data_IF_944791246394
#
_entry.id   IF_944791246394
#
_cell.length_a   1.000
_cell.length_b   1.000
_cell.length_c   1.000
_cell.angle_alpha   90.00
_cell.angle_beta   90.00
_cell.angle_gamma   90.00
#
_symmetry.space_group_name_H-M   'P 1'
#
loop_
_entity.id
_entity.type
_entity.pdbx_description
1 polymer ?
#
# COMPACT_ATOMS: atom_id res chain seq x y z
N UNK A 1 -4.37 29.89 -45.52
CA UNK A 1 -4.66 30.42 -43.63
C UNK A 1 -5.86 29.01 -43.52
N UNK A 2 -5.42 28.48 -42.78
CA UNK A 2 -6.60 27.12 -42.52
C UNK A 2 -5.88 25.90 -41.58
N UNK A 3 -4.87 25.26 -41.56
CA UNK A 3 -4.09 24.74 -41.44
C UNK A 3 -3.69 24.24 -39.29
N UNK A 4 -3.95 25.67 -38.69
CA UNK A 4 -3.54 26.30 -37.61
C UNK A 4 -4.97 26.09 -36.53
N UNK A 5 -5.90 25.96 -37.77
CA UNK A 5 -7.76 25.76 -36.71
C UNK A 5 -7.77 24.68 -36.19
N UNK A 6 -7.22 23.44 -37.28
CA UNK A 6 -7.28 21.96 -36.22
C UNK A 6 -6.05 21.86 -35.65
N UNK A 7 -5.05 21.99 -35.52
CA UNK A 7 -3.78 22.33 -34.07
C UNK A 7 -4.36 22.42 -32.81
N UNK A 8 -5.51 23.75 -33.12
CA UNK A 8 -5.98 24.40 -31.46
C UNK A 8 -6.64 23.58 -31.24
N UNK A 9 -7.65 22.79 -31.70
CA UNK A 9 -8.76 21.58 -31.66
C UNK A 9 -8.19 20.30 -30.87
N UNK A 10 -6.89 19.99 -31.12
CA UNK A 10 -6.33 18.82 -31.09
C UNK A 10 -5.46 19.03 -29.45
N UNK A 11 -5.55 19.86 -29.15
CA UNK A 11 -4.69 20.04 -27.56
C UNK A 11 -5.65 20.27 -26.47
N UNK A 12 -6.82 20.11 -27.04
CA UNK A 12 -8.27 20.00 -26.07
C UNK A 12 -9.03 18.99 -25.20
N UNK A 13 -8.37 17.33 -26.74
CA UNK A 13 -8.70 16.28 -25.95
C UNK A 13 -7.93 15.00 -24.90
N UNK A 14 -7.00 16.02 -24.37
CA UNK A 14 -6.60 14.73 -23.65
C UNK A 14 -6.15 15.66 -22.72
N UNK A 15 -7.42 15.60 -22.28
CA UNK A 15 -7.75 15.88 -20.09
C UNK A 15 -7.19 14.61 -19.69
N UNK A 16 -6.47 14.42 -19.09
CA UNK A 16 -5.70 13.27 -17.96
C UNK A 16 -6.80 12.84 -17.87
N UNK A 17 -7.11 11.94 -17.58
CA UNK A 17 -8.02 11.14 -16.61
C UNK A 17 -7.73 11.11 -15.52
N UNK A 18 -8.57 11.91 -14.35
CA UNK A 18 -7.92 12.15 -13.08
C UNK A 18 -8.48 11.07 -12.40
N UNK A 19 -7.04 10.20 -12.27
CA UNK A 19 -7.33 8.88 -11.71
C UNK A 19 -7.26 9.02 -10.16
N UNK A 20 -7.24 10.49 -10.14
CA UNK A 20 -6.55 10.62 -8.21
C UNK A 20 -7.85 10.80 -6.83
N UNK A 21 -9.02 10.88 -6.95
CA UNK A 21 -9.54 11.15 -6.27
C UNK A 21 -10.47 9.54 -5.83
N UNK A 22 -10.49 8.70 -6.34
CA UNK A 22 -10.71 7.08 -7.05
C UNK A 22 -10.20 6.83 -5.50
N UNK A 23 -9.51 6.87 -5.08
CA UNK A 23 -8.41 6.43 -4.39
C UNK A 23 -8.16 6.68 -2.67
N UNK A 24 -9.23 7.92 -2.62
CA UNK A 24 -9.04 8.09 -0.88
C UNK A 24 -10.48 8.06 -0.67
N UNK A 25 -10.55 7.56 0.93
CA UNK A 25 -11.76 7.90 1.50
C UNK A 25 -12.18 6.43 1.27
N UNK A 26 -12.31 5.20 1.01
CA UNK A 26 -12.79 3.99 0.54
C UNK A 26 -12.08 2.65 1.62
N UNK A 27 -12.98 1.92 1.36
CA UNK A 27 -12.91 0.57 2.07
C UNK A 27 -12.78 -0.82 1.18
N UNK A 28 -11.64 -1.75 1.22
CA UNK A 28 -11.39 -2.77 0.52
C UNK A 28 -12.56 -3.36 0.21
N UNK A 29 -12.52 -3.85 -0.51
CA UNK A 29 -13.84 -4.84 -0.85
C UNK A 29 -13.66 -6.20 -0.09
N UNK A 30 -13.42 -6.60 1.01
CA UNK A 30 -13.25 -8.04 1.25
C UNK A 30 -14.28 -7.97 2.72
N UNK A 31 -14.78 -9.15 3.19
CA UNK A 31 -16.50 -9.09 3.97
C UNK A 31 -15.96 -8.92 5.38
N UNK A 32 -15.01 -8.35 5.94
CA UNK A 32 -15.39 -7.94 7.55
C UNK A 32 -15.13 -6.76 7.54
N UNK A 33 -15.27 -5.63 6.01
CA UNK A 33 -15.14 -4.36 5.62
C UNK A 33 -16.31 -3.79 5.02
N UNK A 34 -16.79 -2.38 6.04
CA UNK A 34 -17.69 -1.78 5.29
C UNK A 34 -18.04 -1.60 3.99
N UNK A 35 -18.70 -0.99 3.25
CA UNK A 35 -18.81 -0.18 1.94
C UNK A 35 -18.03 0.69 1.56
N UNK A 36 -18.65 1.54 3.03
CA UNK A 36 -17.88 2.91 3.03
C UNK A 36 -17.00 3.77 4.79
N UNK A 37 -16.31 4.40 4.72
CA UNK A 37 -15.82 4.52 5.72
C UNK A 37 -16.63 5.70 6.53
N UNK A 38 -17.14 5.31 7.91
CA UNK A 38 -17.74 6.12 8.76
C UNK A 38 -17.64 6.07 10.20
N UNK A 39 -18.02 6.97 11.09
CA UNK A 39 -17.42 7.08 12.60
C UNK A 39 -18.03 5.94 13.48
N UNK A 40 -16.85 5.00 13.96
CA UNK A 40 -17.29 3.49 14.75
C UNK A 40 -17.71 3.96 16.51
N UNK A 41 -18.84 3.89 16.74
CA UNK A 41 -19.02 4.29 18.68
C UNK A 41 -18.05 3.18 19.06
N UNK A 42 -18.35 1.91 18.21
CA UNK A 42 -17.57 0.87 19.17
C UNK A 42 -16.52 -0.11 18.01
N UNK A 43 -15.37 -0.36 18.39
CA UNK A 43 -14.83 -1.20 16.93
C UNK A 43 -14.35 -2.85 17.70
N UNK A 44 -15.36 -3.15 18.17
CA UNK A 44 -15.44 -4.80 18.45
C UNK A 44 -16.95 -4.98 17.92
N UNK A 45 -16.54 -5.51 16.70
CA UNK A 45 -17.93 -6.53 16.25
C UNK A 45 -17.05 -7.43 15.26
N UNK A 46 -17.85 -9.08 15.96
CA UNK A 46 -17.19 -10.59 15.07
C UNK A 46 -18.07 -10.80 13.70
N UNK A 47 -16.76 -10.82 12.63
CA UNK A 47 -16.98 -10.98 11.24
C UNK A 47 -16.77 -12.11 11.11
N UNK A 48 -17.64 -13.46 10.00
CA UNK A 48 -17.10 -14.24 9.54
C UNK A 48 -16.03 -13.81 8.37
N UNK A 49 -14.72 -15.10 8.50
CA UNK A 49 -13.46 -15.02 7.91
C UNK A 49 -12.96 -15.41 6.13
N UNK A 50 -14.85 -15.87 5.90
CA UNK A 50 -14.67 -16.22 4.19
C UNK A 50 -14.30 -15.57 2.80
N UNK A 51 -13.86 -14.79 2.72
CA UNK A 51 -13.89 -14.47 0.92
C UNK A 51 -13.66 -13.11 1.03
N UNK A 52 -12.17 -13.00 0.03
CA UNK A 52 -11.66 -11.11 0.01
C UNK A 52 -11.68 -11.24 -1.60
N UNK A 53 -12.10 -10.14 -2.35
CA UNK A 53 -12.23 -9.88 -4.00
C UNK A 53 -11.29 -9.13 -3.57
N UNK A 54 -10.51 -8.03 -2.86
CA UNK A 54 -9.66 -7.25 -2.71
C UNK A 54 -8.77 -7.26 -1.80
N UNK A 55 -7.65 -7.02 -1.75
CA UNK A 55 -6.56 -7.19 -0.82
C UNK A 55 -5.36 -5.57 -0.90
N UNK A 56 -4.74 -5.92 0.06
CA UNK A 56 -3.54 -4.64 -0.10
C UNK A 56 -2.26 -5.08 -0.36
N UNK A 57 -1.85 -4.76 -1.37
CA UNK A 57 -0.43 -5.18 -1.51
C UNK A 57 0.81 -3.87 -1.73
N UNK A 58 1.78 -4.10 -0.91
CA UNK A 58 2.84 -3.32 -1.03
C UNK A 58 2.78 -1.57 -0.16
N UNK A 59 1.92 -1.95 0.75
CA UNK A 59 1.76 -0.70 1.41
C UNK A 59 2.98 -0.42 2.39
N UNK A 60 3.39 0.87 2.11
CA UNK A 60 4.76 1.05 2.36
C UNK A 60 4.41 1.61 4.11
N UNK A 61 5.43 0.64 4.96
CA UNK A 61 5.11 0.82 6.52
C UNK A 61 6.30 1.55 6.69
N UNK A 62 6.25 2.32 7.73
CA UNK A 62 7.22 3.22 8.18
C UNK A 62 8.64 2.03 8.78
N UNK A 63 9.74 2.82 8.59
CA UNK A 63 10.65 2.29 9.42
C UNK A 63 10.53 1.78 11.11
N UNK A 64 10.35 2.17 11.48
CA UNK A 64 10.18 2.12 13.17
C UNK A 64 9.08 0.68 13.57
N UNK A 65 7.76 0.97 12.69
CA UNK A 65 6.67 0.16 12.63
C UNK A 65 6.97 -1.14 12.31
N UNK A 66 8.29 -1.63 11.39
CA UNK A 66 8.70 -3.03 11.11
C UNK A 66 9.53 -3.27 11.65
N UNK A 67 10.75 -2.06 12.27
CA UNK A 67 11.82 -3.08 13.37
C UNK A 67 11.44 -2.93 14.61
N UNK A 68 10.57 -1.93 14.96
CA UNK A 68 9.62 -2.35 16.98
C UNK A 68 9.01 -3.97 16.65
N UNK A 69 8.62 -4.15 15.47
CA UNK A 69 7.62 -5.16 15.74
C UNK A 69 8.65 -6.45 15.46
N UNK A 70 9.56 -6.63 14.80
CA UNK A 70 9.87 -7.11 14.41
C UNK A 70 11.23 -7.67 16.29
N UNK A 71 11.32 -6.36 16.57
CA UNK A 71 11.75 -6.72 18.19
C UNK A 71 10.98 -7.40 19.22
N UNK A 72 9.86 -6.91 19.37
CA UNK A 72 8.80 -7.58 20.41
C UNK A 72 8.67 -8.86 19.62
N UNK A 73 8.75 -9.79 18.35
CA UNK A 73 8.58 -10.85 18.20
C UNK A 73 9.66 -11.46 18.55
N UNK A 74 10.97 -10.97 18.60
CA UNK A 74 12.00 -11.93 18.37
C UNK A 74 12.13 -12.82 19.54
N UNK A 75 11.70 -13.19 20.10
CA UNK A 75 11.75 -14.29 21.55
C UNK A 75 10.63 -14.94 21.25
N UNK A 76 9.81 -14.92 20.39
CA UNK A 76 8.60 -16.14 19.71
C UNK A 76 8.68 -16.78 19.18
N UNK A 77 8.01 -17.84 18.62
CA UNK A 77 8.15 -18.93 17.35
C UNK A 77 7.15 -19.22 16.24
N UNK A 78 7.55 -19.62 15.34
CA UNK A 78 6.83 -19.59 14.70
C UNK A 78 6.95 -20.81 13.77
N UNK A 79 6.67 -21.80 12.50
CA UNK A 79 6.81 -22.69 11.70
C UNK A 79 6.61 -22.45 10.26
N UNK A 80 6.39 -21.24 10.38
CA UNK A 80 6.35 -20.82 8.44
C UNK A 80 6.82 -19.04 8.54
N UNK A 81 7.35 -18.65 7.46
CA UNK A 81 7.37 -17.06 6.84
C UNK A 81 6.45 -16.25 6.35
N UNK A 82 5.23 -17.18 5.70
CA UNK A 82 4.11 -16.86 4.63
C UNK A 82 2.79 -17.05 5.56
N UNK A 83 2.13 -16.47 6.40
CA UNK A 83 1.16 -17.24 6.96
C UNK A 83 -0.35 -16.58 6.08
N UNK A 84 -0.21 -16.16 5.00
CA UNK A 84 -1.55 -15.81 4.63
C UNK A 84 -2.46 -17.32 4.15
N UNK A 85 -1.16 -18.29 3.69
CA UNK A 85 -1.90 -19.43 3.43
C UNK A 85 -1.03 -20.65 3.70
N UNK A 86 -1.42 -22.03 3.54
CA UNK A 86 -0.29 -23.36 3.33
C UNK A 86 -0.61 -23.47 4.98
N UNK A 87 -1.06 -23.51 5.38
CA UNK A 87 -1.38 -23.90 6.94
C UNK A 87 -2.41 -25.45 6.88
N UNK A 88 -1.72 -26.11 7.87
CA UNK A 88 -2.95 -27.53 8.19
C UNK A 88 -4.14 -27.18 8.94
N UNK A 89 -5.16 -27.61 8.40
CA UNK A 89 -6.02 -27.38 9.51
C UNK A 89 -6.78 -28.63 10.45
N UNK A 90 -6.99 -28.04 10.81
CA UNK A 90 -7.17 -29.24 12.28
C UNK A 90 -7.84 -29.23 13.51
N UNK A 91 -8.95 -29.38 13.96
CA UNK A 91 -10.17 -28.98 15.00
C UNK A 91 -10.22 -27.19 15.16
N UNK A 92 -10.71 -27.06 14.03
CA UNK A 92 -11.30 -25.46 13.78
C UNK A 92 -9.98 -24.67 13.82
N UNK A 93 -8.34 -24.88 13.37
CA UNK A 93 -7.13 -23.85 13.76
C UNK A 93 -6.42 -24.35 12.67
N UNK A 94 -5.77 -23.37 12.56
CA UNK A 94 -4.47 -23.40 12.05
C UNK A 94 -2.99 -24.28 12.86
N UNK A 95 -3.01 -24.96 11.78
CA UNK A 95 -1.94 -25.54 12.30
C UNK A 95 -0.48 -25.88 11.89
N UNK A 96 0.75 -25.83 12.25
CA UNK A 96 2.34 -26.14 11.48
C UNK A 96 2.10 -27.01 10.46
N UNK A 97 2.23 -27.11 9.57
CA UNK A 97 2.03 -28.13 8.02
C UNK A 97 3.00 -29.20 8.65
N UNK A 98 2.84 -30.45 8.07
CA UNK A 98 3.57 -31.70 8.56
C UNK A 98 5.43 -31.02 7.80
N UNK A 99 6.41 -31.72 8.98
CA UNK A 99 7.71 -31.36 8.79
C UNK A 99 8.21 -29.71 9.00
N UNK A 100 7.38 -29.05 8.81
CA UNK A 100 7.27 -27.77 9.27
C UNK A 100 7.51 -27.75 11.09
N UNK A 101 8.83 -27.34 11.51
CA UNK A 101 9.47 -27.28 12.66
C UNK A 101 9.46 -26.06 13.09
N UNK A 102 9.12 -25.97 14.43
CA UNK A 102 8.58 -24.65 15.16
C UNK A 102 10.17 -24.19 15.72
N UNK A 103 10.55 -22.79 15.05
CA UNK A 103 11.71 -22.02 15.45
C UNK A 103 11.98 -20.76 16.04
N UNK A 104 12.35 -20.18 16.62
CA UNK A 104 12.37 -18.94 16.70
C UNK A 104 11.97 -17.55 15.52
N UNK A 105 11.54 -16.97 15.79
CA UNK A 105 11.07 -15.64 14.80
C UNK A 105 12.24 -15.05 13.77
N UNK A 106 13.47 -15.27 14.73
CA UNK A 106 14.30 -14.79 13.64
C UNK A 106 15.07 -15.68 12.72
N UNK A 107 14.65 -17.48 12.62
CA UNK A 107 14.91 -17.92 12.06
C UNK A 107 14.37 -18.10 10.64
N UNK A 108 12.85 -17.37 10.98
CA UNK A 108 11.92 -17.52 9.70
C UNK A 108 12.19 -16.32 9.03
N UNK A 109 12.16 -14.70 9.73
CA UNK A 109 12.34 -13.60 9.95
C UNK A 109 13.85 -13.11 10.04
N UNK A 110 14.72 -13.03 9.26
CA UNK A 110 15.56 -12.54 9.65
C UNK A 110 16.38 -10.90 9.38
N UNK A 111 15.90 -10.42 8.96
CA UNK A 111 15.34 -9.09 9.05
C UNK A 111 13.96 -8.43 9.70
N UNK A 112 13.54 -7.43 9.85
CA UNK A 112 12.46 -6.60 10.40
C UNK A 112 12.25 -6.23 8.91
N UNK A 113 12.43 -6.61 7.76
CA UNK A 113 11.58 -6.25 6.44
C UNK A 113 11.48 -7.80 6.23
N UNK A 114 11.88 -8.63 6.16
CA UNK A 114 11.43 -9.89 6.30
C UNK A 114 10.33 -10.47 6.96
N UNK A 115 10.07 -10.22 7.92
CA UNK A 115 8.68 -9.82 8.93
C UNK A 115 7.93 -9.32 8.05
N UNK A 116 7.75 -7.79 7.86
CA UNK A 116 7.07 -6.93 7.60
C UNK A 116 6.45 -7.60 6.26
N UNK A 117 6.55 -7.83 5.58
CA UNK A 117 6.62 -8.13 3.98
C UNK A 117 6.24 -9.90 4.09
N UNK A 118 6.93 -10.76 4.11
CA UNK A 118 6.65 -11.94 4.13
C UNK A 118 5.71 -12.54 5.02
N UNK A 119 5.32 -12.17 5.81
CA UNK A 119 4.38 -12.97 6.98
C UNK A 119 2.77 -13.03 6.38
N UNK A 120 2.24 -11.41 5.99
CA UNK A 120 1.13 -11.52 5.35
C UNK A 120 1.12 -11.14 3.41
N UNK A 121 2.22 -12.12 3.10
CA UNK A 121 2.52 -12.39 1.33
C UNK A 121 2.38 -10.75 0.60
N UNK A 122 3.27 -10.08 1.28
CA UNK A 122 3.85 -8.72 0.65
C UNK A 122 2.14 -7.85 0.57
N UNK A 123 1.61 -7.89 1.62
CA UNK A 123 0.54 -6.51 2.12
C UNK A 123 1.00 -5.12 2.30
N UNK A 124 1.83 -5.87 3.02
CA UNK A 124 2.90 -4.57 3.30
C UNK A 124 4.20 -4.47 2.55
N UNK A 125 5.02 -3.66 2.67
CA UNK A 125 6.42 -3.06 1.86
C UNK A 125 7.05 -2.24 3.14
N UNK A 126 8.32 -2.85 3.77
CA UNK A 126 9.87 -2.00 4.39
C UNK A 126 10.09 -0.79 4.01
N UNK A 127 9.27 0.79 4.09
CA UNK A 127 9.71 1.58 3.54
C UNK A 127 11.04 2.04 4.60
N UNK A 128 12.22 2.38 3.67
CA UNK A 128 13.04 3.32 4.12
C UNK A 128 12.84 4.26 5.16
N UNK A 129 11.76 5.29 4.74
CA UNK A 129 11.80 6.33 5.36
C UNK A 129 10.81 5.84 6.85
N UNK A 130 10.98 7.29 7.38
CA UNK A 130 10.83 7.14 9.13
C UNK A 130 9.49 7.63 9.75
N UNK A 131 9.02 7.48 10.21
CA UNK A 131 7.79 8.06 11.17
C UNK A 131 7.75 9.54 10.85
N UNK A 132 6.62 10.63 10.89
CA UNK A 132 6.37 11.59 10.57
C UNK A 132 6.83 12.18 9.26
N UNK A 133 7.19 11.09 7.94
CA UNK A 133 8.03 11.87 7.35
C UNK A 133 7.29 11.99 6.01
N UNK A 134 5.49 11.84 6.45
CA UNK A 134 4.86 11.93 5.21
C UNK A 134 4.63 11.03 4.04
N UNK A 135 6.24 10.16 4.31
CA UNK A 135 6.24 9.17 2.53
C UNK A 135 5.37 7.56 3.50
N UNK A 136 5.20 7.03 4.56
CA UNK A 136 5.32 5.67 4.91
C UNK A 136 3.82 5.66 5.84
N UNK A 137 3.34 4.44 6.61
CA UNK A 137 1.85 4.66 6.60
C UNK A 137 2.64 4.41 8.19
N UNK A 138 1.66 4.47 8.88
CA UNK A 138 2.05 4.30 10.58
C UNK A 138 1.01 3.24 10.78
N UNK A 139 1.44 1.78 11.07
CA UNK A 139 0.58 0.55 11.66
C UNK A 139 -0.11 1.23 13.50
N UNK A 140 0.83 1.76 13.97
CA UNK A 140 0.18 1.98 15.24
C UNK A 140 0.45 4.23 15.05
N UNK A 141 -0.47 4.52 15.86
CA UNK A 141 -0.56 6.26 16.37
C UNK A 141 -1.24 6.51 17.35
N UNK A 142 -0.67 7.47 18.09
CA UNK A 142 -1.80 7.90 19.20
C UNK A 142 -2.76 8.54 18.70
N UNK A 143 -4.32 7.51 19.27
CA UNK A 143 -5.87 8.40 18.83
C UNK A 143 -6.01 10.09 18.97
N UNK A 144 -5.35 10.70 19.93
CA UNK A 144 -5.85 11.63 20.27
C UNK A 144 -4.94 12.68 19.15
N UNK A 145 -4.10 11.92 18.48
CA UNK A 145 -3.44 12.78 17.49
C UNK A 145 -4.31 12.49 16.18
N UNK A 146 -4.20 13.99 14.64
CA UNK A 146 -4.57 13.38 13.50
C UNK A 146 -3.82 12.40 12.91
N UNK A 147 -4.72 11.47 12.21
CA UNK A 147 -4.24 10.18 11.71
C UNK A 147 -3.31 11.27 10.51
N UNK A 148 -1.75 10.18 10.74
CA UNK A 148 -0.86 10.94 9.91
C UNK A 148 -0.94 10.47 8.82
N UNK A 149 -1.81 9.51 8.65
CA UNK A 149 -2.04 8.07 6.94
C UNK A 149 -2.40 9.17 6.26
N UNK A 150 -3.47 9.81 6.65
CA UNK A 150 -4.26 10.74 5.56
C UNK A 150 -3.53 11.65 4.47
N UNK A 151 -2.45 12.23 4.93
CA UNK A 151 -1.28 13.12 4.24
C UNK A 151 -0.64 12.21 3.48
N UNK A 152 -0.37 10.59 3.59
CA UNK A 152 0.87 9.70 3.07
C UNK A 152 -0.39 9.02 1.98
N UNK A 153 -1.95 8.69 1.96
CA UNK A 153 -2.52 8.70 1.32
C UNK A 153 -2.96 9.14 0.22
N UNK A 154 -3.11 10.27 0.75
CA UNK A 154 -3.16 12.02 -0.57
C UNK A 154 -1.90 11.92 -1.57
N UNK A 155 -1.14 11.80 -0.74
CA UNK A 155 0.45 12.22 -1.52
C UNK A 155 0.50 10.85 -2.41
N UNK A 156 -0.09 9.81 -2.24
CA UNK A 156 0.11 7.74 -3.05
C UNK A 156 -0.71 8.35 -4.50
N UNK A 157 -1.97 8.52 -3.80
CA UNK A 157 -2.92 8.88 -4.92
C UNK A 157 -2.74 9.84 -5.91
N UNK A 158 -2.22 10.98 -5.57
CA UNK A 158 -2.07 12.65 -6.14
C UNK A 158 -0.99 11.94 -8.01
N UNK A 159 -1.79 12.26 -8.62
CA UNK A 159 -1.26 12.02 -9.95
C UNK A 159 -0.10 12.56 -10.15
N UNK A 160 0.70 11.59 -11.26
CA UNK A 160 2.07 11.90 -11.13
C UNK A 160 1.85 13.64 -11.61
N UNK A 161 3.42 14.73 -11.76
CA UNK A 161 3.25 15.96 -12.26
C UNK A 161 3.37 16.04 -13.36
N UNK A 162 2.78 16.38 -14.38
CA UNK A 162 2.56 16.22 -15.87
C UNK A 162 3.86 16.97 -16.21
N UNK A 163 4.41 17.71 -15.40
CA UNK A 163 5.61 18.34 -16.17
C UNK A 163 6.84 17.37 -16.60
N UNK A 164 7.01 16.18 -16.40
CA UNK A 164 7.82 15.42 -17.08
C UNK A 164 7.20 15.06 -18.35
N UNK A 165 6.35 15.20 -18.91
CA UNK A 165 5.30 14.92 -20.05
C UNK A 165 5.71 17.00 -20.95
N UNK A 166 5.94 17.55 -20.08
CA UNK A 166 6.01 18.48 -20.89
C UNK A 166 7.00 19.01 -21.57
N UNK A 167 7.97 19.02 -20.38
CA UNK A 167 9.26 19.57 -21.06
C UNK A 167 9.91 18.20 -22.01
N UNK A 168 9.79 16.67 -21.96
CA UNK A 168 9.75 16.18 -23.25
C UNK A 168 9.09 16.91 -24.53
N UNK A 169 7.68 16.96 -24.72
CA UNK A 169 7.28 17.33 -25.90
C UNK A 169 7.29 19.00 -26.33
N UNK A 170 7.95 19.72 -25.00
CA UNK A 170 8.72 20.83 -25.67
C UNK A 170 9.85 21.06 -26.02
N UNK A 171 10.62 20.36 -25.58
CA UNK A 171 12.02 19.89 -26.14
C UNK A 171 12.21 19.15 -27.97
N UNK A 172 11.39 18.38 -27.87
CA UNK A 172 10.52 17.61 -28.89
C UNK A 172 10.08 18.28 -30.06
N UNK A 173 9.38 19.58 -30.08
CA UNK A 173 8.84 20.64 -30.71
C UNK A 173 9.88 21.72 -31.05
N UNK A 174 10.40 22.02 -30.46
CA UNK A 174 11.73 22.66 -30.43
C UNK A 174 12.79 22.17 -31.16
N UNK A 175 13.26 20.89 -31.11
CA UNK A 175 14.08 20.12 -32.15
C UNK A 175 13.10 20.47 -33.42
N UNK A 176 12.04 20.01 -33.65
CA UNK A 176 11.46 19.84 -34.98
C UNK A 176 11.08 21.41 -35.94
N UNK A 177 11.87 22.55 -34.98
CA UNK A 177 11.71 23.26 -35.35
C UNK A 177 13.06 24.28 -35.81
N UNK A 178 14.02 23.70 -35.75
CA UNK A 178 15.22 23.93 -35.79
C UNK A 178 15.76 22.76 -37.21
N UNK A 179 14.98 22.32 -37.54
CA UNK A 179 15.03 21.23 -38.57
C UNK A 179 14.67 21.81 -39.54
N UNK A 180 13.64 22.82 -39.87
CA UNK A 180 13.08 23.28 -40.93
C UNK A 180 13.75 25.11 -41.29
#
# INVERSE_FOLDING_TARGET
MGWWRQLLLGLWAVLPTWAGPELLNICMNAKPHKPEPSPEDKLYEETDPHGQAERILDAPLCQEDCEEWWADCRTSYTCKSNWLGGWTWSRGKHRCPARALCHPFPHYFPTPADLCEKIWSHSFKASPERRDSGRCLQKWFEPTRINPNVAVARLFASPAPSWALSYRLMAFALSLSLLS
#
